data_IF_619006959987
#
_entry.id   IF_619006959987
#
_cell.length_a   1.000
_cell.length_b   1.000
_cell.length_c   1.000
_cell.angle_alpha   90.00
_cell.angle_beta   90.00
_cell.angle_gamma   90.00
#
_symmetry.space_group_name_H-M   'P 1'
#
loop_
_entity.id
_entity.type
_entity.pdbx_description
1 polymer ?
#
# COMPACT_ATOMS: atom_id res chain seq x y z
N UNK A 1 -51.25 24.86 -86.71
CA UNK A 1 -49.83 25.55 -86.63
C UNK A 1 -50.33 26.54 -85.24
N UNK A 2 -49.12 27.16 -84.62
CA UNK A 2 -47.78 26.53 -83.49
C UNK A 2 -48.09 26.40 -82.26
N UNK A 3 -47.19 26.28 -81.26
CA UNK A 3 -46.30 25.60 -80.96
C UNK A 3 -45.63 24.81 -79.98
N UNK A 4 -44.89 24.37 -79.89
CA UNK A 4 -43.94 23.57 -79.40
C UNK A 4 -43.46 24.07 -77.61
N UNK A 5 -43.31 23.16 -76.67
CA UNK A 5 -42.27 23.37 -76.11
C UNK A 5 -42.23 22.24 -74.82
N UNK A 6 -41.52 21.01 -75.33
CA UNK A 6 -40.78 20.36 -74.56
C UNK A 6 -39.88 21.16 -72.72
N UNK A 7 -40.46 20.52 -72.09
CA UNK A 7 -39.92 20.91 -70.67
C UNK A 7 -38.97 19.56 -70.33
N UNK A 8 -37.84 18.82 -70.41
CA UNK A 8 -36.97 18.14 -69.34
C UNK A 8 -37.26 17.82 -68.61
N UNK A 9 -37.30 16.60 -68.25
CA UNK A 9 -37.57 16.09 -66.44
C UNK A 9 -35.64 16.57 -66.07
N UNK A 10 -35.88 17.30 -64.68
CA UNK A 10 -34.75 17.74 -63.80
C UNK A 10 -34.92 16.74 -62.37
N UNK A 11 -34.50 15.70 -62.32
CA UNK A 11 -34.79 14.94 -60.64
C UNK A 11 -35.15 15.89 -59.64
N UNK A 12 -35.87 15.60 -58.93
CA UNK A 12 -36.07 16.34 -57.12
C UNK A 12 -34.72 15.39 -56.61
N UNK A 13 -33.89 16.29 -56.13
CA UNK A 13 -33.29 15.70 -55.30
C UNK A 13 -33.67 15.23 -53.78
N UNK A 14 -33.85 13.89 -53.71
CA UNK A 14 -34.33 13.68 -52.17
C UNK A 14 -33.26 13.41 -51.37
N UNK A 15 -33.26 14.96 -50.68
CA UNK A 15 -32.61 14.93 -49.23
C UNK A 15 -32.88 14.00 -48.45
N UNK A 16 -31.36 13.44 -48.69
CA UNK A 16 -31.31 12.12 -47.03
C UNK A 16 -31.49 12.72 -45.80
N UNK A 17 -32.28 12.92 -45.33
CA UNK A 17 -32.15 13.22 -43.80
C UNK A 17 -31.56 11.77 -43.07
N UNK A 18 -30.29 12.49 -43.19
CA UNK A 18 -29.20 11.66 -42.31
C UNK A 18 -29.49 11.86 -41.12
N UNK A 19 -30.56 10.25 -39.91
CA UNK A 19 -30.71 10.50 -38.96
C UNK A 19 -29.28 10.64 -38.24
N UNK A 20 -29.26 11.64 -37.25
CA UNK A 20 -28.32 12.08 -36.03
C UNK A 20 -28.87 11.36 -35.27
N UNK A 21 -28.04 9.99 -34.97
CA UNK A 21 -28.28 8.84 -33.60
C UNK A 21 -28.75 9.05 -32.85
N UNK A 22 -29.56 8.86 -31.79
CA UNK A 22 -30.06 9.31 -30.83
C UNK A 22 -28.95 8.52 -29.56
N UNK A 23 -28.24 8.09 -30.52
CA UNK A 23 -26.61 7.72 -29.55
C UNK A 23 -26.04 8.48 -28.93
N UNK A 24 -25.75 9.67 -29.84
CA UNK A 24 -24.43 10.46 -29.53
C UNK A 24 -24.71 11.21 -27.88
N UNK A 25 -26.01 11.60 -27.38
CA UNK A 25 -26.43 12.65 -26.40
C UNK A 25 -26.03 11.62 -25.44
N UNK A 26 -26.74 10.19 -25.45
CA UNK A 26 -25.99 9.11 -24.28
C UNK A 26 -23.92 8.84 -24.42
N UNK A 27 -23.80 8.94 -25.40
CA UNK A 27 -22.15 9.15 -24.97
C UNK A 27 -21.54 10.01 -24.78
N UNK A 28 -22.21 11.40 -24.93
CA UNK A 28 -22.10 12.81 -24.12
C UNK A 28 -21.86 13.11 -22.82
N UNK A 29 -22.97 11.90 -22.47
CA UNK A 29 -23.42 11.82 -21.11
C UNK A 29 -22.63 11.32 -20.68
N UNK A 30 -22.51 9.77 -20.98
CA UNK A 30 -21.30 9.02 -20.26
C UNK A 30 -19.92 9.40 -20.51
N UNK A 31 -19.76 10.15 -21.38
CA UNK A 31 -18.29 10.29 -21.24
C UNK A 31 -18.20 11.65 -20.25
N UNK A 32 -18.93 12.54 -20.11
CA UNK A 32 -18.95 13.60 -18.92
C UNK A 32 -19.28 13.46 -17.10
N UNK A 33 -19.87 12.36 -17.18
CA UNK A 33 -19.84 11.32 -15.70
C UNK A 33 -18.52 10.10 -15.71
N UNK A 34 -17.97 9.63 -16.93
CA UNK A 34 -16.70 9.23 -16.38
C UNK A 34 -15.48 9.60 -16.81
N UNK A 35 -15.31 10.71 -17.48
CA UNK A 35 -14.28 11.26 -17.27
C UNK A 35 -13.75 12.35 -16.38
N UNK A 36 -14.52 12.74 -15.04
CA UNK A 36 -13.58 13.12 -14.15
C UNK A 36 -13.19 11.64 -12.81
N UNK A 37 -14.23 10.97 -12.97
CA UNK A 37 -13.47 9.62 -12.35
C UNK A 37 -12.42 9.14 -12.95
N UNK A 38 -11.98 9.00 -14.49
CA UNK A 38 -10.56 8.90 -14.86
C UNK A 38 -9.83 9.36 -14.58
N UNK A 39 -10.12 11.02 -14.45
CA UNK A 39 -9.03 12.53 -14.38
C UNK A 39 -8.55 12.22 -12.81
N UNK A 40 -9.57 11.78 -11.74
CA UNK A 40 -9.35 11.50 -10.62
C UNK A 40 -8.23 10.04 -10.15
N UNK A 41 -8.41 9.47 -10.60
CA UNK A 41 -7.89 8.18 -10.79
C UNK A 41 -6.28 8.46 -11.44
N UNK A 42 -6.14 9.36 -12.57
CA UNK A 42 -5.15 9.20 -12.79
C UNK A 42 -4.18 10.35 -12.45
N UNK A 43 -4.78 11.31 -11.72
CA UNK A 43 -4.05 12.15 -11.03
C UNK A 43 -3.74 11.58 -9.42
N UNK A 44 -4.53 10.58 -9.09
CA UNK A 44 -4.16 10.01 -7.52
C UNK A 44 -3.15 9.15 -7.43
N UNK A 45 -2.84 8.22 -8.96
CA UNK A 45 -1.62 7.75 -9.20
C UNK A 45 -0.78 8.15 -9.75
N UNK A 46 -0.67 9.73 -9.64
CA UNK A 46 0.78 10.11 -10.05
C UNK A 46 1.01 10.81 -8.87
N UNK A 47 0.42 10.93 -7.77
CA UNK A 47 0.91 11.16 -6.52
C UNK A 47 1.94 9.89 -6.38
N UNK A 48 2.84 9.13 -7.05
CA UNK A 48 3.99 8.62 -6.56
C UNK A 48 4.74 9.01 -5.32
N UNK A 49 4.43 8.71 -4.69
CA UNK A 49 5.41 9.13 -3.59
C UNK A 49 7.19 9.20 -3.66
N UNK A 50 7.58 10.85 -3.84
CA UNK A 50 8.70 10.79 -4.04
C UNK A 50 9.33 11.15 -2.67
N UNK A 51 9.92 10.30 -2.16
CA UNK A 51 10.67 10.22 -0.66
C UNK A 51 11.45 11.27 -1.03
N UNK A 52 11.91 12.59 -0.15
CA UNK A 52 12.66 13.33 -0.28
C UNK A 52 14.07 13.47 -0.32
N UNK A 53 15.05 14.03 -1.33
CA UNK A 53 16.22 13.69 -1.71
C UNK A 53 16.90 13.45 -0.64
N UNK A 54 17.73 12.42 0.07
CA UNK A 54 18.22 11.83 1.22
C UNK A 54 19.70 12.90 1.08
N UNK A 55 19.70 13.98 1.89
CA UNK A 55 20.59 14.51 2.03
C UNK A 55 22.36 14.04 2.04
N UNK A 56 22.86 13.20 1.07
CA UNK A 56 24.18 12.56 0.82
C UNK A 56 25.06 13.69 1.51
N UNK A 57 25.44 14.90 1.84
CA UNK A 57 26.22 15.75 1.78
C UNK A 57 26.22 15.99 3.63
N UNK A 58 25.10 15.43 4.33
CA UNK A 58 24.69 15.64 5.90
C UNK A 58 25.36 14.11 6.37
N UNK A 59 25.06 13.50 5.47
CA UNK A 59 25.76 11.49 5.80
C UNK A 59 26.85 11.85 5.47
N UNK A 60 27.74 12.47 5.46
CA UNK A 60 29.04 12.77 5.59
C UNK A 60 29.66 12.14 6.41
N UNK A 61 30.87 10.89 6.59
CA UNK A 61 31.48 11.05 7.52
C UNK A 61 31.42 11.56 8.38
N UNK A 62 30.90 12.37 9.52
CA UNK A 62 31.20 13.04 10.98
C UNK A 62 32.61 12.26 12.13
N UNK A 63 33.60 12.17 11.77
CA UNK A 63 34.54 12.07 12.69
C UNK A 63 34.19 11.17 13.73
N UNK A 64 34.25 9.84 14.22
CA UNK A 64 33.66 9.06 14.76
C UNK A 64 33.61 9.96 16.18
N UNK A 65 32.07 10.83 16.44
CA UNK A 65 31.80 10.63 17.84
C UNK A 65 32.23 9.62 19.00
N UNK A 66 33.61 9.63 19.36
CA UNK A 66 33.74 8.75 20.41
C UNK A 66 32.88 8.93 21.63
N UNK A 67 32.38 7.88 21.67
CA UNK A 67 31.61 7.75 23.46
C UNK A 67 31.91 8.29 24.59
N UNK A 68 31.83 9.13 25.38
CA UNK A 68 33.10 9.00 26.28
C UNK A 68 32.73 8.43 27.46
N UNK A 69 31.99 7.60 27.22
CA UNK A 69 31.77 6.26 28.41
C UNK A 69 31.28 5.01 27.27
N UNK A 70 31.88 3.99 27.11
CA UNK A 70 31.97 2.75 26.34
C UNK A 70 31.34 1.66 27.45
N UNK A 71 30.25 1.01 27.73
CA UNK A 71 30.30 -0.49 28.37
C UNK A 71 30.17 -1.49 27.54
N UNK A 72 31.29 -2.40 27.03
CA UNK A 72 31.64 -3.27 26.59
C UNK A 72 30.55 -4.49 27.25
N UNK A 73 30.02 -5.00 28.38
CA UNK A 73 29.12 -5.72 29.01
C UNK A 73 27.97 -5.19 28.77
N UNK A 74 27.11 -4.29 28.38
CA UNK A 74 26.24 -3.86 28.21
C UNK A 74 24.96 -5.10 27.60
N UNK A 75 25.69 -6.24 27.08
CA UNK A 75 24.63 -7.57 26.52
C UNK A 75 25.45 -8.56 26.76
N UNK A 76 26.25 -8.39 28.45
CA UNK A 76 26.67 -9.68 29.51
C UNK A 76 25.20 -10.49 29.83
N UNK A 77 24.80 -11.71 29.25
CA UNK A 77 23.82 -12.16 29.90
C UNK A 77 22.50 -11.91 28.93
N UNK A 78 22.92 -11.14 27.66
CA UNK A 78 21.23 -11.28 26.86
C UNK A 78 22.09 -12.99 25.92
N UNK A 79 20.69 -12.96 26.02
CA UNK A 79 20.80 -14.54 24.86
C UNK A 79 19.80 -14.00 23.54
N UNK A 80 20.05 -14.28 22.24
CA UNK A 80 18.96 -14.02 21.20
C UNK A 80 17.57 -15.17 21.06
N UNK A 81 17.11 -14.64 20.53
CA UNK A 81 15.62 -14.83 21.03
C UNK A 81 15.74 -15.07 19.12
N UNK A 82 14.80 -15.85 19.02
CA UNK A 82 14.35 -16.03 17.13
C UNK A 82 15.36 -15.95 15.97
N UNK A 83 16.41 -15.89 16.74
CA UNK A 83 18.01 -15.98 15.89
C UNK A 83 17.58 -17.04 14.54
N UNK A 84 17.40 -16.28 13.26
CA UNK A 84 17.60 -16.88 11.87
C UNK A 84 16.03 -17.44 11.70
N UNK A 85 15.04 -16.75 12.33
CA UNK A 85 13.27 -17.28 11.92
C UNK A 85 12.50 -16.32 11.49
N UNK A 86 13.09 -14.95 12.08
CA UNK A 86 12.34 -13.50 11.62
C UNK A 86 13.29 -12.97 10.87
N UNK A 87 11.95 -13.17 9.73
CA UNK A 87 13.14 -12.83 8.30
C UNK A 87 12.29 -11.28 8.85
N UNK A 88 13.15 -10.35 8.50
CA UNK A 88 13.28 -8.68 8.72
C UNK A 88 12.05 -8.17 9.76
N UNK A 89 12.03 -8.67 11.43
CA UNK A 89 11.55 -8.53 11.89
C UNK A 89 11.38 -7.19 12.28
N UNK A 90 10.59 -5.54 12.60
CA UNK A 90 9.63 -4.64 12.21
C UNK A 90 10.04 -3.97 13.89
N UNK A 91 8.75 -4.12 14.31
CA UNK A 91 8.38 -3.92 15.85
C UNK A 91 8.11 -5.34 16.53
N UNK A 92 8.27 -5.06 18.13
CA UNK A 92 8.09 -6.02 18.77
C UNK A 92 7.14 -5.47 19.57
N UNK A 93 6.07 -6.01 20.40
CA UNK A 93 4.89 -5.80 21.32
C UNK A 93 5.03 -7.59 22.52
N UNK A 94 5.13 -7.26 23.64
CA UNK A 94 5.29 -8.26 24.78
C UNK A 94 4.24 -8.51 25.16
N UNK A 95 3.27 -9.34 25.40
CA UNK A 95 2.23 -9.91 26.40
C UNK A 95 2.47 -10.25 27.98
N UNK A 96 2.30 -9.82 28.81
CA UNK A 96 2.92 -10.58 29.89
C UNK A 96 2.01 -11.22 30.79
N UNK A 97 0.64 -11.51 29.95
CA UNK A 97 -0.44 -12.14 30.28
C UNK A 97 -0.02 -13.62 29.58
N UNK A 98 0.38 -13.85 28.53
CA UNK A 98 0.60 -14.89 27.77
C UNK A 98 1.91 -15.42 27.74
N UNK A 99 3.45 -14.25 28.20
CA UNK A 99 4.80 -14.49 28.14
C UNK A 99 5.26 -14.75 26.36
N UNK A 100 4.54 -13.85 25.61
CA UNK A 100 4.40 -13.53 24.26
C UNK A 100 5.05 -12.63 23.78
N UNK A 101 6.34 -12.48 22.83
CA UNK A 101 6.62 -11.58 22.34
C UNK A 101 6.35 -11.55 20.47
N UNK A 102 4.83 -10.73 20.34
CA UNK A 102 4.82 -10.84 19.05
C UNK A 102 5.47 -9.46 18.01
N UNK A 103 5.84 -10.03 17.24
CA UNK A 103 7.01 -9.20 15.77
C UNK A 103 6.13 -9.48 14.24
N UNK A 104 6.16 -8.01 13.29
CA UNK A 104 5.81 -8.26 11.99
C UNK A 104 7.22 -8.47 11.39
N UNK A 105 6.87 -9.14 10.56
CA UNK A 105 8.26 -10.05 9.38
C UNK A 105 7.66 -9.32 8.16
N UNK A 106 8.72 -9.00 7.34
CA UNK A 106 8.94 -8.86 6.08
C UNK A 106 8.39 -10.03 5.05
N UNK A 107 7.65 -11.29 5.55
CA UNK A 107 7.01 -12.06 5.15
C UNK A 107 5.50 -11.85 5.27
N UNK A 108 5.16 -10.60 5.92
CA UNK A 108 3.55 -10.37 6.48
C UNK A 108 3.34 -11.21 7.19
N UNK A 109 4.25 -12.33 7.87
CA UNK A 109 3.59 -12.77 9.20
C UNK A 109 4.03 -12.49 10.26
N UNK A 110 2.51 -12.08 11.03
CA UNK A 110 3.07 -11.90 12.52
C UNK A 110 3.82 -12.72 13.99
N UNK A 111 4.73 -13.46 13.50
CA UNK A 111 5.49 -13.92 14.59
C UNK A 111 5.05 -14.33 16.26
N UNK A 112 4.74 -15.05 16.98
CA UNK A 112 4.65 -15.53 18.29
C UNK A 112 6.01 -15.98 18.79
N UNK A 113 6.71 -15.47 19.60
CA UNK A 113 7.92 -16.01 20.30
C UNK A 113 7.96 -16.57 21.82
N UNK A 114 7.69 -17.49 22.62
CA UNK A 114 7.85 -17.80 23.37
C UNK A 114 8.93 -17.31 24.38
N UNK A 115 9.01 -16.51 25.16
CA UNK A 115 9.72 -15.76 26.21
C UNK A 115 9.86 -17.50 27.46
N UNK A 116 10.94 -17.88 27.71
CA UNK A 116 11.20 -18.95 28.77
C UNK A 116 12.43 -18.10 28.99
N UNK A 117 12.70 -18.82 30.90
CA UNK A 117 13.73 -18.99 31.00
C UNK A 117 15.58 -19.07 30.35
N UNK A 118 15.31 -19.37 28.81
CA UNK A 118 16.67 -19.61 28.10
C UNK A 118 15.80 -19.40 26.84
N UNK A 119 16.85 -18.63 25.72
CA UNK A 119 16.30 -18.55 24.53
C UNK A 119 16.67 -20.21 23.87
N UNK A 120 17.33 -20.93 24.50
CA UNK A 120 17.40 -22.10 24.01
C UNK A 120 15.82 -23.05 23.79
N UNK A 121 14.82 -22.43 24.73
CA UNK A 121 13.99 -23.25 24.06
C UNK A 121 12.53 -22.23 23.61
N UNK A 122 13.34 -21.27 23.10
CA UNK A 122 12.31 -20.04 22.24
C UNK A 122 11.35 -20.58 21.39
N UNK A 123 10.32 -20.66 21.27
CA UNK A 123 9.75 -21.65 20.25
C UNK A 123 9.26 -19.81 19.13
N UNK A 124 9.31 -20.07 17.83
CA UNK A 124 8.75 -19.09 17.02
C UNK A 124 7.68 -19.32 16.17
N UNK A 125 6.31 -19.05 16.42
CA UNK A 125 5.07 -19.29 15.12
C UNK A 125 4.99 -18.86 14.83
N UNK A 126 4.70 -18.79 13.63
CA UNK A 126 3.72 -17.99 12.36
C UNK A 126 2.46 -17.82 13.15
N UNK A 127 1.68 -16.89 13.21
CA UNK A 127 0.63 -16.91 14.00
C UNK A 127 -0.66 -16.45 13.02
N UNK A 128 -0.18 -15.12 12.37
CA UNK A 128 -1.42 -14.32 11.36
C UNK A 128 -0.48 -14.02 10.37
N UNK A 129 -0.67 -14.50 8.99
CA UNK A 129 -0.54 -13.16 8.03
C UNK A 129 -1.57 -12.31 8.05
N UNK A 130 -1.19 -10.80 7.66
CA UNK A 130 -1.83 -9.86 7.47
C UNK A 130 -2.09 -9.35 5.32
N UNK A 131 -1.15 -10.10 5.02
CA UNK A 131 -1.04 -10.17 3.17
C UNK A 131 -0.25 -9.04 3.29
N UNK A 132 0.67 -8.51 4.13
CA UNK A 132 1.06 -6.67 3.89
C UNK A 132 2.46 -6.82 4.28
N UNK A 133 2.72 -5.68 4.71
CA UNK A 133 4.00 -5.15 5.66
C UNK A 133 3.62 -5.14 7.29
N UNK A 134 3.29 -5.57 8.13
CA UNK A 134 3.29 -5.24 9.37
C UNK A 134 4.68 -4.48 9.67
N UNK A 135 4.83 -3.13 10.40
CA UNK A 135 5.38 -2.07 10.36
C UNK A 135 5.47 -1.46 12.14
N UNK A 136 4.57 -1.92 12.72
CA UNK A 136 3.77 -1.66 13.88
C UNK A 136 2.79 -2.35 14.60
N UNK A 137 3.50 -2.52 16.35
CA UNK A 137 2.48 -3.81 16.95
C UNK A 137 2.42 -3.38 18.41
N UNK A 138 1.43 -3.28 19.04
CA UNK A 138 0.87 -2.78 20.36
C UNK A 138 -0.39 -3.68 20.94
N UNK A 139 -0.05 -4.65 21.83
CA UNK A 139 -1.19 -4.99 22.74
C UNK A 139 -1.71 -3.80 23.50
N UNK A 140 -3.43 -4.00 22.98
CA UNK A 140 -4.67 -3.49 23.27
C UNK A 140 -4.97 -3.38 24.80
N UNK A 141 -5.31 -2.52 25.30
CA UNK A 141 -6.41 -3.09 26.85
C UNK A 141 -7.58 -3.67 26.58
N UNK A 142 -8.31 -4.79 25.46
CA UNK A 142 -8.74 -5.74 25.53
C UNK A 142 -7.99 -7.08 25.25
N UNK A 143 -6.60 -7.07 25.38
CA UNK A 143 -5.28 -7.81 25.11
C UNK A 143 -5.63 -8.77 23.56
N UNK A 144 -6.04 -7.61 22.49
CA UNK A 144 -6.28 -7.88 20.70
C UNK A 144 -4.78 -7.02 20.84
N UNK A 145 -4.17 -7.66 19.66
CA UNK A 145 -2.97 -7.34 18.82
C UNK A 145 -3.48 -5.85 18.26
N UNK A 146 -3.04 -4.91 17.97
CA UNK A 146 -3.30 -3.99 17.19
C UNK A 146 -2.10 -3.71 16.04
N UNK A 147 -2.12 -3.33 15.04
CA UNK A 147 -1.27 -3.85 14.10
C UNK A 147 -1.47 -2.58 13.02
N UNK A 148 -0.13 -1.89 13.05
CA UNK A 148 0.36 -0.88 11.66
C UNK A 148 0.60 -1.40 10.78
N UNK A 149 0.01 -1.98 9.53
CA UNK A 149 0.21 -2.50 8.10
C UNK A 149 0.69 -1.59 6.96
N UNK A 150 1.48 -1.84 6.65
CA UNK A 150 1.94 -0.99 5.66
C UNK A 150 1.52 -0.97 4.44
N UNK A 151 0.61 -1.82 4.24
CA UNK A 151 -0.32 -2.39 2.83
C UNK A 151 -1.81 -2.24 2.90
N UNK A 152 -1.82 -2.64 4.50
CA UNK A 152 -3.18 -3.20 4.80
C UNK A 152 -3.77 -2.26 5.93
N UNK A 153 -3.57 -1.03 5.85
CA UNK A 153 -3.53 0.08 6.89
C UNK A 153 -3.77 -0.51 8.38
N UNK A 154 -4.24 -0.03 9.71
CA UNK A 154 -4.28 -0.39 11.28
C UNK A 154 -5.51 -1.41 10.78
N UNK A 155 -5.01 -3.06 11.32
CA UNK A 155 -5.79 -4.32 11.52
C UNK A 155 -5.66 -4.22 13.32
N UNK A 156 -6.60 -5.05 13.43
CA UNK A 156 -6.94 -5.63 15.08
C UNK A 156 -7.20 -7.69 14.93
N UNK A 157 -6.10 -7.46 15.66
CA UNK A 157 -5.98 -8.87 15.55
C UNK A 157 -6.18 -10.32 17.20
#
# INVERSE_FOLDING_TARGET
>A
MPASSSNSASPANATVQQGKGLWRPFVVVFATLLAPLVAAVLFYQLDSFDPAPIPLHELSPVPPISALLVNDHILAGAEFLGKGQLKGPEDIAYDPNSQLIYTGCEDGWIKRVTVNESSANSLVENWVNTGGRPLGLVVGHNNELIVADGYKTLLSQ
#
